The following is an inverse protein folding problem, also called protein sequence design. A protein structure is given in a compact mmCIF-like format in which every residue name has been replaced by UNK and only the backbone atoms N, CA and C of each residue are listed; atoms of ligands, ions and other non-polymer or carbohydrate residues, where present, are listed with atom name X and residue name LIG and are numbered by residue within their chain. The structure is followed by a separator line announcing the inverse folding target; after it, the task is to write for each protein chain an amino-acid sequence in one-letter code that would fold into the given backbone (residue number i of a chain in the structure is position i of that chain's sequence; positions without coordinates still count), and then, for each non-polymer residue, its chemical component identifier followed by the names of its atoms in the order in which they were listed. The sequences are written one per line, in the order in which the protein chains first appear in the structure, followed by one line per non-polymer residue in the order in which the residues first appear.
data_IF_679916458311
#
_entry.id   IF_679916458311
#
_cell.length_a   1.000
_cell.length_b   1.000
_cell.length_c   1.000
_cell.angle_alpha   90.00
_cell.angle_beta   90.00
_cell.angle_gamma   90.00
#
_symmetry.space_group_name_H-M   'P 1'
#
loop_
_entity.id
_entity.type
_entity.pdbx_description
1 polymer ?
#
# COMPACT_ATOMS: atom_id res chain seq x y z
N UNK A 1 -68.51 20.08 -28.06
CA UNK A 1 -69.23 21.53 -27.22
C UNK A 1 -67.95 21.95 -26.89
N UNK A 2 -67.90 22.73 -28.08
CA UNK A 2 -66.57 24.14 -27.74
C UNK A 2 -67.38 25.38 -27.06
N UNK A 3 -66.48 25.89 -26.67
CA UNK A 3 -67.28 27.48 -25.97
C UNK A 3 -65.50 27.67 -25.51
N UNK A 4 -64.97 28.94 -26.70
CA UNK A 4 -64.70 30.27 -26.61
C UNK A 4 -65.19 31.79 -25.47
N UNK A 5 -64.62 32.10 -25.40
CA UNK A 5 -63.69 33.46 -25.70
C UNK A 5 -63.03 34.25 -25.14
N UNK A 6 -61.69 34.89 -25.57
CA UNK A 6 -61.14 36.09 -26.20
C UNK A 6 -60.84 37.19 -25.06
N UNK A 7 -60.23 38.48 -25.89
CA UNK A 7 -59.60 39.40 -24.48
C UNK A 7 -59.51 41.03 -24.57
N UNK A 8 -58.58 41.95 -24.24
CA UNK A 8 -58.59 43.21 -24.16
C UNK A 8 -57.78 43.75 -23.53
N UNK A 9 -56.70 44.28 -23.68
CA UNK A 9 -55.54 45.45 -24.31
C UNK A 9 -55.84 46.90 -23.32
N UNK A 10 -54.69 47.62 -22.73
CA UNK A 10 -54.07 48.56 -23.23
C UNK A 10 -54.69 50.06 -22.71
N UNK A 11 -54.22 50.70 -22.01
CA UNK A 11 -53.63 52.18 -21.83
C UNK A 11 -53.97 52.88 -20.73
N UNK A 12 -53.28 53.96 -20.43
CA UNK A 12 -53.19 54.84 -19.32
C UNK A 12 -54.33 56.68 -19.39
N UNK A 13 -54.06 57.31 -18.44
CA UNK A 13 -52.94 58.32 -18.52
C UNK A 13 -52.60 59.07 -17.46
N UNK A 14 -52.06 60.22 -16.99
CA UNK A 14 -51.36 60.95 -16.67
C UNK A 14 -51.56 61.97 -15.55
N UNK A 15 -50.87 63.63 -15.07
CA UNK A 15 -49.39 63.70 -15.21
C UNK A 15 -48.78 64.42 -14.10
N UNK A 16 -47.98 65.29 -13.67
CA UNK A 16 -47.12 66.23 -13.05
C UNK A 16 -46.42 66.20 -12.18
N UNK A 17 -45.18 67.25 -12.57
CA UNK A 17 -44.45 67.73 -12.03
C UNK A 17 -44.33 68.47 -10.97
N UNK A 18 -43.98 69.57 -11.02
CA UNK A 18 -42.18 69.74 -9.96
C UNK A 18 -42.31 70.59 -8.49
N UNK A 19 -40.82 70.03 -8.14
CA UNK A 19 -39.89 71.01 -7.18
C UNK A 19 -40.15 72.16 -6.14
N UNK A 20 -39.28 71.34 -5.05
CA UNK A 20 -38.35 72.16 -4.32
C UNK A 20 -38.43 72.68 -3.20
N UNK A 21 -37.69 73.32 -2.01
CA UNK A 21 -36.31 73.40 -2.38
C UNK A 21 -35.99 73.45 -0.28
N UNK A 22 -34.18 72.76 -0.68
CA UNK A 22 -33.02 73.04 0.15
C UNK A 22 -33.18 73.01 1.45
N UNK A 23 -31.95 73.03 2.49
CA UNK A 23 -30.54 73.38 2.18
C UNK A 23 -29.28 72.57 2.28
N UNK A 24 -27.98 72.34 1.88
CA UNK A 24 -26.53 72.14 1.70
C UNK A 24 -25.90 71.81 2.78
N UNK A 25 -24.78 72.08 2.59
CA UNK A 25 -23.42 71.12 1.69
C UNK A 25 -22.51 70.25 2.98
N UNK A 26 -21.74 69.18 2.65
CA UNK A 26 -20.88 69.05 2.50
C UNK A 26 -19.96 67.71 2.40
N UNK A 27 -19.14 67.64 1.69
CA UNK A 27 -18.13 67.04 0.91
C UNK A 27 -17.30 66.37 2.33
N UNK A 28 -17.66 65.34 2.64
CA UNK A 28 -16.84 64.82 3.49
C UNK A 28 -15.71 63.24 2.87
N UNK A 29 -14.45 63.26 2.55
CA UNK A 29 -14.26 62.12 2.34
C UNK A 29 -14.92 60.59 2.74
N UNK A 30 -15.11 59.68 2.42
CA UNK A 30 -15.52 58.61 2.90
C UNK A 30 -13.80 57.81 3.97
N UNK A 31 -14.46 57.35 5.26
CA UNK A 31 -13.33 57.00 5.73
C UNK A 31 -13.22 55.71 5.24
N UNK A 32 -11.76 55.71 4.73
CA UNK A 32 -11.36 54.39 4.64
C UNK A 32 -11.21 53.46 5.40
N UNK A 33 -11.81 52.67 5.03
CA UNK A 33 -12.30 51.39 5.87
C UNK A 33 -10.89 50.80 5.29
N UNK A 34 -9.94 50.57 7.05
CA UNK A 34 -9.49 49.60 6.70
C UNK A 34 -9.45 48.37 6.97
N UNK A 35 -9.90 47.70 5.92
CA UNK A 35 -9.60 45.99 5.74
C UNK A 35 -8.34 45.64 5.91
N UNK A 36 -7.94 45.55 7.60
CA UNK A 36 -7.08 44.88 8.33
C UNK A 36 -7.20 43.36 7.79
N UNK A 37 -6.18 42.79 7.11
CA UNK A 37 -6.54 41.46 7.01
C UNK A 37 -6.64 40.48 8.12
N UNK A 38 -7.69 39.62 8.23
CA UNK A 38 -8.07 38.83 9.21
C UNK A 38 -6.81 37.81 9.06
N UNK A 39 -6.27 37.48 10.45
CA UNK A 39 -4.88 36.39 10.25
C UNK A 39 -5.92 35.84 10.10
N UNK A 40 -5.10 35.08 8.96
CA UNK A 40 -5.51 33.43 8.32
C UNK A 40 -5.01 32.76 9.66
N UNK A 41 -5.88 31.85 9.95
CA UNK A 41 -5.50 30.53 10.70
C UNK A 41 -4.36 30.29 10.76
N UNK A 42 -2.98 29.93 11.01
CA UNK A 42 -1.83 29.64 10.99
C UNK A 42 -1.98 28.11 11.40
N UNK A 43 -2.73 27.93 10.50
CA UNK A 43 -2.68 25.79 10.87
C UNK A 43 -1.38 25.23 10.07
N UNK A 44 -0.42 25.18 10.48
CA UNK A 44 0.83 24.75 9.97
C UNK A 44 0.66 23.19 10.98
N UNK A 45 0.29 21.86 10.07
CA UNK A 45 0.13 20.68 10.72
C UNK A 45 0.69 20.92 12.31
N UNK A 46 0.66 20.22 13.01
CA UNK A 46 1.13 20.13 13.81
C UNK A 46 2.71 19.83 14.00
N UNK A 47 3.43 19.87 14.77
CA UNK A 47 4.77 18.68 15.06
C UNK A 47 4.80 17.81 15.23
N UNK A 48 5.75 16.70 14.48
CA UNK A 48 5.29 15.58 14.12
C UNK A 48 6.23 15.09 15.98
N UNK A 49 5.49 14.40 16.46
CA UNK A 49 5.75 13.93 17.72
C UNK A 49 7.17 13.80 18.27
N UNK A 50 7.96 14.26 19.16
CA UNK A 50 9.21 14.15 19.37
C UNK A 50 9.73 12.48 19.21
N UNK A 51 8.93 11.38 19.70
CA UNK A 51 9.05 10.21 20.16
C UNK A 51 8.89 9.73 18.40
N UNK A 52 8.04 10.10 17.59
CA UNK A 52 8.39 9.94 15.92
C UNK A 52 9.47 10.40 15.54
N UNK A 53 9.93 11.60 15.61
CA UNK A 53 11.05 11.84 15.28
C UNK A 53 12.25 11.11 16.12
N UNK A 54 12.51 10.49 17.15
CA UNK A 54 13.68 9.76 17.21
C UNK A 54 13.30 8.37 16.64
N UNK A 55 12.26 7.92 16.60
CA UNK A 55 12.16 6.61 15.98
C UNK A 55 12.73 6.49 14.70
N UNK A 56 11.95 8.01 13.05
CA UNK A 56 12.34 7.87 12.50
C UNK A 56 14.09 8.01 12.22
N UNK A 57 14.37 9.14 13.16
CA UNK A 57 15.89 9.15 12.72
C UNK A 57 16.92 7.97 13.48
N UNK A 58 16.51 7.03 14.43
CA UNK A 58 17.00 5.84 14.47
C UNK A 58 17.43 4.93 13.54
N UNK A 59 15.68 4.74 12.43
CA UNK A 59 15.66 3.80 11.47
C UNK A 59 16.42 3.96 10.51
N UNK A 60 16.70 5.77 9.98
CA UNK A 60 17.63 6.35 9.04
C UNK A 60 18.82 5.71 9.22
N UNK A 61 19.61 5.94 10.55
CA UNK A 61 20.78 5.79 11.02
C UNK A 61 21.09 4.28 10.79
N UNK A 62 20.23 3.59 10.99
CA UNK A 62 20.35 1.55 11.27
C UNK A 62 20.28 1.24 9.93
N UNK A 63 19.35 2.20 8.70
CA UNK A 63 19.41 1.99 7.27
C UNK A 63 21.10 2.15 6.90
N UNK A 64 21.57 3.52 6.94
CA UNK A 64 22.41 3.64 6.37
C UNK A 64 23.55 3.40 6.72
N UNK A 65 23.94 2.51 8.09
CA UNK A 65 24.80 1.73 8.06
C UNK A 65 25.06 0.56 7.52
N UNK A 66 23.64 0.13 6.71
CA UNK A 66 23.90 -1.55 5.91
C UNK A 66 24.53 -1.04 4.72
N UNK A 67 25.38 -1.87 4.20
CA UNK A 67 25.98 -2.07 2.65
C UNK A 67 24.96 -2.80 1.91
N UNK A 68 23.49 -3.00 1.84
CA UNK A 68 22.51 -4.17 1.32
C UNK A 68 21.56 -3.49 1.36
N UNK A 69 21.08 -1.85 1.57
CA UNK A 69 19.71 -1.04 2.17
C UNK A 69 19.08 -0.05 0.75
N UNK A 70 19.48 -0.90 -0.66
CA UNK A 70 19.20 0.02 -1.78
C UNK A 70 17.56 0.46 -1.66
N UNK A 71 16.90 -0.86 -1.85
CA UNK A 71 15.57 -0.73 -1.45
C UNK A 71 14.29 -0.16 -0.54
N UNK A 72 15.04 -0.58 0.52
CA UNK A 72 14.65 0.22 1.97
C UNK A 72 14.62 1.32 2.08
N UNK A 73 16.06 1.65 1.93
CA UNK A 73 16.24 3.29 1.12
C UNK A 73 15.11 4.00 0.52
N UNK A 74 14.98 3.91 -0.60
CA UNK A 74 14.04 4.21 -1.62
C UNK A 74 13.09 4.14 -1.06
N UNK A 75 12.18 3.06 -0.40
CA UNK A 75 10.98 3.34 -0.13
C UNK A 75 10.80 4.13 1.17
N UNK A 76 11.69 4.29 2.10
CA UNK A 76 11.85 5.33 3.63
C UNK A 76 11.93 6.99 2.78
N UNK A 77 12.41 6.70 1.92
CA UNK A 77 12.79 8.86 1.39
C UNK A 77 11.66 8.59 0.69
N UNK A 78 11.00 8.04 -0.01
CA UNK A 78 9.68 8.15 -0.65
C UNK A 78 8.29 8.53 0.04
N UNK A 79 8.24 7.66 1.56
CA UNK A 79 7.61 7.80 2.46
C UNK A 79 7.45 8.74 3.04
N UNK A 80 8.81 9.59 3.89
CA UNK A 80 8.94 10.70 4.28
C UNK A 80 8.77 11.91 3.11
N UNK A 81 9.13 11.74 2.10
CA UNK A 81 8.33 13.03 0.79
C UNK A 81 7.11 12.42 0.81
N UNK A 82 6.59 11.90 0.91
CA UNK A 82 4.79 11.73 1.01
C UNK A 82 4.14 12.17 2.24
N UNK A 83 4.55 12.27 3.42
CA UNK A 83 4.25 12.29 4.69
C UNK A 83 4.46 13.81 4.67
N UNK A 84 5.96 14.45 4.26
CA UNK A 84 6.19 15.99 4.01
C UNK A 84 5.37 16.60 3.18
N UNK A 85 4.80 16.14 1.62
CA UNK A 85 3.97 16.70 0.89
C UNK A 85 1.95 16.48 1.38
N UNK A 86 2.39 16.08 2.32
CA UNK A 86 0.92 15.84 3.24
C UNK A 86 1.12 16.18 4.65
N UNK A 87 1.61 17.32 4.71
CA UNK A 87 1.66 18.25 5.84
C UNK A 87 2.07 17.31 7.24
N UNK A 88 2.03 15.66 7.06
CA UNK A 88 2.07 15.06 8.57
C UNK A 88 3.70 15.29 8.90
N UNK A 89 4.88 15.79 8.27
CA UNK A 89 5.90 15.86 8.84
C UNK A 89 6.83 17.36 8.62
N UNK A 90 7.45 18.19 9.31
CA UNK A 90 8.33 19.05 9.02
C UNK A 90 8.63 18.85 7.91
N UNK A 91 9.17 19.98 6.63
CA UNK A 91 10.12 20.25 5.72
C UNK A 91 11.84 19.61 5.89
N UNK A 92 12.33 19.92 7.61
CA UNK A 92 13.58 19.20 7.96
C UNK A 92 13.69 17.96 7.81
N UNK A 93 13.03 16.78 7.58
CA UNK A 93 12.89 15.34 7.50
C UNK A 93 13.49 15.30 5.87
N UNK A 94 13.26 16.35 5.02
CA UNK A 94 14.12 16.07 3.86
C UNK A 94 15.74 15.92 3.93
N UNK A 95 16.71 16.32 4.87
CA UNK A 95 17.83 15.90 5.37
C UNK A 95 18.19 14.51 5.58
N UNK A 96 16.77 13.98 6.11
CA UNK A 96 16.70 12.28 6.38
C UNK A 96 16.39 10.82 5.45
N UNK A 97 15.87 12.25 4.35
CA UNK A 97 15.32 11.11 3.13
C UNK A 97 16.96 11.08 2.52
N UNK A 98 17.60 12.03 2.86
CA UNK A 98 18.35 12.31 1.62
C UNK A 98 20.23 11.17 2.31
N UNK A 99 19.58 11.42 3.72
CA UNK A 99 20.72 10.14 4.72
C UNK A 99 21.15 9.07 4.25
N UNK A 100 19.32 8.73 3.95
CA UNK A 100 19.51 7.22 3.86
C UNK A 100 19.72 6.85 1.87
N UNK A 101 19.51 7.73 1.32
CA UNK A 101 19.70 7.70 -0.28
C UNK A 101 20.74 7.35 -0.72
N UNK A 102 21.12 6.58 0.03
CA UNK A 102 22.77 5.48 -0.29
C UNK A 102 22.86 5.03 -1.98
N UNK A 103 24.10 4.19 -2.62
CA UNK A 103 24.12 3.85 -3.73
C UNK A 103 24.07 2.17 -3.23
N UNK A 104 23.75 1.99 -1.79
CA UNK A 104 23.87 0.17 -1.46
C UNK A 104 23.12 -0.88 -2.40
N UNK A 105 24.08 -1.89 -2.19
CA UNK A 105 23.09 -3.14 -3.48
C UNK A 105 21.49 -3.25 -2.50
N UNK A 106 21.25 -3.66 -3.21
CA UNK A 106 19.38 -4.12 -2.97
C UNK A 106 19.59 -5.33 -2.22
N UNK A 107 19.06 -5.45 -1.20
CA UNK A 107 19.13 -6.54 -0.30
C UNK A 107 18.55 -7.49 -0.56
N UNK A 108 19.50 -8.70 -1.12
CA UNK A 108 18.82 -9.97 -1.49
C UNK A 108 18.20 -10.59 -0.76
N UNK A 109 17.63 -10.45 0.16
CA UNK A 109 17.53 -10.81 1.63
C UNK A 109 15.91 -10.94 1.27
N UNK A 110 15.62 -12.18 0.50
CA UNK A 110 14.12 -12.85 0.17
C UNK A 110 14.02 -13.34 1.34
N UNK A 111 13.34 -12.63 2.90
CA UNK A 111 13.13 -13.55 4.06
C UNK A 111 11.32 -13.17 3.38
N UNK A 112 10.35 -14.07 3.86
CA UNK A 112 9.31 -14.49 3.93
C UNK A 112 8.74 -13.51 5.28
N UNK A 113 7.61 -12.46 5.20
CA UNK A 113 7.19 -11.75 6.38
C UNK A 113 6.14 -12.30 7.39
N UNK A 114 6.28 -13.71 7.61
CA UNK A 114 5.35 -14.25 8.66
C UNK A 114 6.08 -14.48 10.00
N UNK A 115 4.98 -13.65 11.34
CA UNK A 115 5.38 -13.63 12.46
C UNK A 115 5.41 -14.94 13.06
N UNK A 116 4.44 -15.42 12.93
CA UNK A 116 3.69 -16.87 13.57
C UNK A 116 3.75 -17.49 11.80
N UNK A 117 4.23 -18.93 11.68
CA UNK A 117 3.82 -19.51 10.72
C UNK A 117 2.52 -20.38 10.81
N UNK A 118 2.69 -21.11 12.01
CA UNK A 118 1.43 -22.19 12.42
C UNK A 118 0.45 -21.31 12.64
N UNK A 119 -0.14 -20.32 12.85
CA UNK A 119 -1.01 -19.30 12.80
C UNK A 119 -1.60 -18.74 11.79
N UNK A 120 -0.83 -19.27 10.42
CA UNK A 120 -1.68 -19.24 8.84
C UNK A 120 -2.47 -20.76 8.94
N UNK A 121 -3.25 -20.14 8.74
CA UNK A 121 -4.68 -21.22 8.13
C UNK A 121 -4.14 -21.98 7.05
N UNK A 122 -4.14 -23.09 6.61
CA UNK A 122 -3.62 -23.93 5.94
C UNK A 122 -4.78 -23.89 4.74
N UNK A 123 -4.62 -24.25 3.14
CA UNK A 123 -6.07 -24.80 2.91
C UNK A 123 -6.01 -25.89 3.12
N UNK A 124 -7.41 -25.86 2.66
CA UNK A 124 -7.83 -28.02 3.74
C UNK A 124 -8.15 -28.60 1.83
N UNK A 125 -6.73 -28.93 1.13
CA UNK A 125 -6.53 -29.27 0.17
C UNK A 125 -6.44 -30.90 0.24
N UNK A 126 -7.34 -31.84 0.16
CA UNK A 126 -6.65 -33.00 -0.46
C UNK A 126 -5.45 -33.65 -0.99
N UNK A 127 -4.44 -33.22 -0.80
CA UNK A 127 -3.20 -33.03 -1.50
C UNK A 127 -2.87 -35.04 -1.86
N UNK A 128 -2.88 -35.58 -1.12
CA UNK A 128 -3.01 -36.88 -1.13
C UNK A 128 -3.41 -37.60 -2.30
N UNK A 129 -5.08 -37.42 -2.91
CA UNK A 129 -6.26 -37.37 -4.08
C UNK A 129 -5.60 -36.75 -5.14
N UNK A 130 -5.11 -35.86 -5.18
CA UNK A 130 -4.95 -34.60 -6.06
C UNK A 130 -3.38 -34.99 -6.85
N UNK A 131 -1.74 -35.25 -5.57
CA UNK A 131 -0.54 -35.56 -6.45
C UNK A 131 -0.64 -36.16 -7.52
N UNK A 132 -1.39 -37.35 -8.22
CA UNK A 132 -1.33 -38.22 -9.27
C UNK A 132 -1.73 -36.98 -10.54
N UNK A 133 -2.29 -36.18 -10.05
CA UNK A 133 -2.90 -35.40 -11.19
C UNK A 133 -2.16 -34.08 -11.72
N UNK A 134 -1.93 -33.74 -10.63
CA UNK A 134 -0.81 -32.31 -10.43
C UNK A 134 0.32 -32.76 -10.57
N UNK A 135 0.90 -33.67 -10.40
CA UNK A 135 2.54 -34.25 -10.14
C UNK A 135 2.72 -33.45 -9.28
N UNK A 136 2.24 -32.91 -7.99
CA UNK A 136 2.91 -32.24 -6.83
C UNK A 136 3.35 -31.11 -7.51
N UNK A 137 2.67 -30.40 -8.16
CA UNK A 137 3.50 -28.69 -9.13
C UNK A 137 3.52 -27.56 -8.04
N UNK A 138 3.29 -27.38 -7.12
CA UNK A 138 3.18 -26.17 -6.18
C UNK A 138 5.13 -26.45 -5.65
N UNK A 139 5.23 -27.72 -5.28
CA UNK A 139 6.80 -28.18 -4.85
C UNK A 139 7.54 -27.89 -6.39
N UNK A 140 7.34 -27.31 -7.34
CA UNK A 140 8.09 -26.93 -8.73
C UNK A 140 8.70 -25.43 -8.18
N UNK A 141 8.02 -24.99 -7.31
CA UNK A 141 8.03 -23.09 -7.15
C UNK A 141 9.32 -23.38 -6.26
N UNK A 142 10.09 -21.63 -6.46
CA UNK A 142 10.92 -21.20 -5.81
C UNK A 142 10.15 -20.58 -4.44
N UNK A 143 10.72 -21.68 -3.02
CA UNK A 143 9.77 -21.16 -1.51
C UNK A 143 10.82 -20.24 -1.25
N UNK A 144 10.56 -19.05 -0.53
CA UNK A 144 10.92 -18.56 0.61
C UNK A 144 10.27 -18.64 1.52
N UNK A 145 11.51 -18.85 2.61
CA UNK A 145 11.72 -19.40 3.82
C UNK A 145 11.79 -18.17 4.74
N UNK A 146 10.74 -18.00 5.96
CA UNK A 146 10.24 -16.75 7.31
C UNK A 146 11.77 -17.20 8.37
N UNK A 147 11.76 -15.99 9.00
CA UNK A 147 12.77 -16.07 10.12
C UNK A 147 12.59 -17.62 11.09
N UNK A 148 11.26 -17.33 11.42
CA UNK A 148 10.92 -18.32 11.82
C UNK A 148 11.40 -19.82 12.06
N UNK A 149 11.10 -20.29 10.07
CA UNK A 149 11.60 -21.32 9.56
C UNK A 149 12.61 -21.68 9.90
N UNK A 150 13.84 -20.77 9.54
CA UNK A 150 15.23 -20.68 9.87
C UNK A 150 15.30 -21.44 11.61
N UNK A 151 14.71 -20.34 12.18
CA UNK A 151 15.13 -20.48 13.76
C UNK A 151 14.53 -21.98 14.35
N UNK A 152 13.85 -22.65 13.65
CA UNK A 152 13.42 -23.91 13.84
C UNK A 152 14.17 -24.71 13.36
N UNK A 153 15.25 -25.03 12.73
CA UNK A 153 16.39 -25.44 12.03
C UNK A 153 15.68 -26.76 11.36
N UNK A 154 14.45 -26.85 11.34
CA UNK A 154 13.85 -28.13 11.12
C UNK A 154 13.64 -28.00 9.53
N UNK A 155 14.09 -27.36 8.39
CA UNK A 155 13.45 -26.98 6.94
C UNK A 155 15.57 -27.10 6.23
N UNK A 156 15.86 -27.49 5.62
CA UNK A 156 17.04 -27.15 5.04
C UNK A 156 16.72 -25.66 4.09
N UNK A 157 18.07 -25.25 3.93
CA UNK A 157 18.75 -23.97 3.39
C UNK A 157 19.40 -23.95 2.45
N UNK A 158 19.40 -23.37 1.22
CA UNK A 158 20.74 -23.13 0.74
C UNK A 158 21.56 -22.05 1.72
N UNK A 159 22.95 -22.73 1.86
CA UNK A 159 23.98 -21.98 2.01
C UNK A 159 24.34 -20.52 1.79
N UNK A 160 24.39 -20.00 0.63
CA UNK A 160 24.32 -19.10 -0.23
C UNK A 160 23.44 -18.14 -0.42
N UNK A 161 22.13 -18.81 -0.08
CA UNK A 161 20.59 -18.29 -0.43
C UNK A 161 20.30 -18.87 0.77
N UNK A 162 20.64 -18.28 2.15
CA UNK A 162 19.93 -19.16 3.61
C UNK A 162 18.17 -19.26 3.56
N UNK A 163 17.54 -18.22 2.24
CA UNK A 163 16.15 -18.13 2.93
C UNK A 163 15.20 -18.69 1.50
N UNK A 164 16.27 -19.44 1.18
CA UNK A 164 15.36 -19.91 -0.11
C UNK A 164 15.14 -21.53 0.34
N UNK A 165 14.71 -22.44 0.18
CA UNK A 165 13.84 -23.81 0.12
C UNK A 165 14.76 -24.61 -0.89
N UNK A 166 15.81 -25.48 -0.53
CA UNK A 166 16.73 -26.04 -1.67
C UNK A 166 15.82 -26.81 -2.76
N UNK A 167 16.21 -26.81 -4.18
CA UNK A 167 15.25 -28.01 -5.07
C UNK A 167 16.69 -28.79 -5.73
N UNK A 168 16.24 -29.69 -5.87
CA UNK A 168 16.77 -30.89 -6.09
C UNK A 168 15.61 -31.35 -7.75
N UNK A 169 16.59 -31.95 -8.73
CA UNK A 169 15.25 -32.26 -10.08
C UNK A 169 14.15 -31.70 -10.25
N UNK A 170 14.69 -29.99 -10.17
CA UNK A 170 13.34 -29.44 -10.45
C UNK A 170 12.23 -29.20 -9.46
N UNK A 171 12.16 -29.98 -7.97
CA UNK A 171 11.46 -29.96 -7.32
C UNK A 171 11.61 -30.01 -6.02
N UNK A 172 11.61 -29.38 -4.48
CA UNK A 172 12.26 -29.12 -3.53
C UNK A 172 12.40 -30.40 -2.73
N UNK A 173 13.54 -30.20 -2.03
CA UNK A 173 13.74 -31.68 -1.13
C UNK A 173 13.23 -31.78 -0.20
N UNK A 174 12.06 -31.23 -0.38
CA UNK A 174 11.06 -32.20 0.94
C UNK A 174 10.19 -33.22 0.29
N UNK A 175 9.81 -33.41 -1.15
CA UNK A 175 9.40 -34.47 -1.62
C UNK A 175 10.15 -35.75 -1.68
N UNK A 176 9.24 -36.75 -1.63
CA UNK A 176 9.27 -37.38 -1.56
C UNK A 176 9.25 -38.61 -3.31
N UNK A 177 9.37 -40.04 -3.45
CA UNK A 177 8.94 -40.50 -4.51
C UNK A 177 7.91 -40.58 -4.71
N UNK A 178 6.74 -40.75 -4.21
CA UNK A 178 5.57 -40.65 -4.08
C UNK A 178 5.01 -39.39 -4.56
N UNK A 179 5.37 -38.21 -4.64
CA UNK A 179 5.52 -36.94 -4.59
C UNK A 179 4.56 -36.19 -3.11
N UNK A 180 4.75 -36.89 -2.17
CA UNK A 180 4.74 -36.24 -1.30
C UNK A 180 5.26 -35.49 -0.07
N UNK A 181 4.64 -34.43 0.36
CA UNK A 181 5.58 -33.54 1.37
C UNK A 181 5.97 -34.17 2.71
N UNK A 182 7.32 -34.17 2.92
CA UNK A 182 7.67 -35.21 3.78
C UNK A 182 7.89 -34.35 5.36
N UNK A 183 7.36 -32.88 5.10
CA UNK A 183 7.51 -31.98 6.66
C UNK A 183 5.93 -31.57 6.36
N UNK A 184 4.92 -32.37 5.82
CA UNK A 184 3.66 -31.42 5.78
C UNK A 184 3.35 -30.82 6.78
N UNK A 185 3.69 -31.05 8.30
CA UNK A 185 3.27 -30.28 9.09
C UNK A 185 3.95 -29.06 9.50
N UNK A 186 5.20 -29.44 8.95
CA UNK A 186 6.20 -28.01 9.47
C UNK A 186 6.36 -27.29 8.09
N UNK A 187 5.61 -27.39 7.28
CA UNK A 187 5.85 -26.62 6.32
C UNK A 187 6.15 -25.37 6.10
N UNK A 188 6.80 -24.70 5.28
CA UNK A 188 7.79 -23.35 5.61
C UNK A 188 5.85 -22.51 5.77
N UNK A 189 5.66 -21.19 6.26
CA UNK A 189 4.63 -20.35 6.33
C UNK A 189 4.20 -20.21 5.07
N UNK A 190 5.18 -19.36 3.44
CA UNK A 190 4.95 -19.29 2.17
C UNK A 190 4.14 -20.74 1.78
N UNK A 191 4.45 -22.02 2.19
CA UNK A 191 3.62 -23.34 1.74
C UNK A 191 2.14 -23.21 2.51
N UNK A 192 2.02 -23.25 3.83
CA UNK A 192 0.79 -22.94 4.69
C UNK A 192 -0.01 -22.10 3.77
N UNK A 193 0.28 -20.46 3.75
CA UNK A 193 -0.14 -19.98 2.90
C UNK A 193 -0.42 -19.92 1.54
N UNK A 194 -0.40 -21.00 0.50
CA UNK A 194 0.12 -21.32 -0.69
C UNK A 194 -1.58 -22.12 -0.98
N UNK A 195 -2.36 -21.92 -1.80
CA UNK A 195 -3.49 -22.17 -2.10
C UNK A 195 -3.65 -22.54 -3.88
N UNK A 196 -3.43 -23.65 -4.08
CA UNK A 196 -2.90 -23.97 -5.70
C UNK A 196 -4.58 -24.28 -6.08
N UNK A 197 -5.39 -23.39 -5.70
CA UNK A 197 -7.15 -24.12 -6.10
C UNK A 197 -7.31 -22.86 -7.51
N UNK A 198 -6.45 -22.18 -7.66
CA UNK A 198 -7.04 -20.61 -8.11
C UNK A 198 -5.44 -20.64 -9.22
N UNK A 199 -4.45 -21.85 -8.98
CA UNK A 199 -3.46 -21.58 -9.53
C UNK A 199 -3.61 -21.72 -11.02
N UNK A 200 -3.62 -20.76 -11.95
CA UNK A 200 -3.55 -21.77 -13.38
C UNK A 200 -2.54 -22.15 -13.78
N UNK A 201 -1.29 -21.93 -13.11
CA UNK A 201 -0.20 -22.89 -13.44
C UNK A 201 -0.25 -23.96 -12.96
N UNK A 202 -1.16 -24.52 -11.79
CA UNK A 202 -1.71 -25.71 -11.24
C UNK A 202 -2.92 -26.82 -11.95
N UNK A 203 -4.13 -25.98 -12.03
CA UNK A 203 -5.12 -26.39 -12.33
C UNK A 203 -5.80 -25.35 -13.45
N UNK A 204 -6.72 -26.29 -14.44
CA UNK A 204 -7.35 -25.28 -15.90
C UNK A 204 -8.81 -25.12 -14.13
N UNK A 205 -9.19 -26.72 -14.01
CA UNK A 205 -10.29 -26.44 -13.03
C UNK A 205 -9.84 -27.60 -12.22
N UNK A 206 -9.55 -27.12 -11.05
CA UNK A 206 -9.69 -27.82 -9.77
C UNK A 206 -10.79 -28.50 -9.32
N UNK A 207 -11.98 -28.45 -9.45
CA UNK A 207 -13.17 -29.26 -9.08
C UNK A 207 -13.01 -29.77 -10.11
N UNK A 208 -13.60 -29.95 -11.53
CA UNK A 208 -13.30 -30.83 -12.91
C UNK A 208 -11.48 -32.21 -12.44
N UNK A 209 -11.07 -31.59 -11.66
CA UNK A 209 -9.95 -32.44 -11.39
C UNK A 209 -8.86 -32.50 -13.28
N UNK A 210 -8.90 -31.00 -13.36
CA UNK A 210 -8.28 -31.31 -14.73
C UNK A 210 -6.90 -30.30 -14.41
N UNK A 211 -5.59 -30.43 -14.45
CA UNK A 211 -4.21 -30.50 -13.93
C UNK A 211 -3.98 -29.39 -15.36
N UNK A 212 -3.09 -28.03 -14.92
CA UNK A 212 -2.78 -27.57 -16.26
C UNK A 212 -1.43 -28.49 -17.02
N UNK A 213 -1.46 -28.49 -18.43
CA UNK A 213 -0.83 -28.67 -19.31
C UNK A 213 0.89 -28.74 -18.76
N UNK A 214 1.52 -29.92 -18.40
CA UNK A 214 2.56 -29.74 -18.43
C UNK A 214 4.17 -29.18 -19.47
N UNK A 215 4.97 -28.46 -18.82
CA UNK A 215 5.91 -27.56 -19.50
C UNK A 215 6.92 -28.27 -19.82
#
# INVERSE_FOLDING_TARGET
MPDEPMPASSDGPPPTSPDEPMPAPSDGPPPTSSDEPMPAPSDGPPPASSDLVAELTLLAETLAARDDHGDLSARLAWLIDALILRGQLPASFAALAARVKGTGDRSVVRIATFRDKYAIASAEIDCAARIPLCGARCCSYDVTLSAQDLTERDIPFLVMQPYLLPRENGRCVCMDAGGACTIYERRPGACRAYDCRRDPRVWIDFEGRIPAPRP
#
